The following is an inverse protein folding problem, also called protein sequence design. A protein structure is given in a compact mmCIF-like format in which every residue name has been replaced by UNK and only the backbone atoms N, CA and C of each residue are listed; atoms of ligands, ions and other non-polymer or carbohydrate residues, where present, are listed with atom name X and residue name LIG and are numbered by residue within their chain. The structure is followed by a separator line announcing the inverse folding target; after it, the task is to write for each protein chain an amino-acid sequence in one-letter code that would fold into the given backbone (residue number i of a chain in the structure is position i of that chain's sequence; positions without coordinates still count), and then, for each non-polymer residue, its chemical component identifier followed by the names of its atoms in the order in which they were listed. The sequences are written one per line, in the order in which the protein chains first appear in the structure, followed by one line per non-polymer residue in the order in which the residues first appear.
data_IF_035375582106
#
_entry.id   IF_035375582106
#
_cell.length_a   1.000
_cell.length_b   1.000
_cell.length_c   1.000
_cell.angle_alpha   90.00
_cell.angle_beta   90.00
_cell.angle_gamma   90.00
#
_symmetry.space_group_name_H-M   'P 1'
#
loop_
_entity.id
_entity.type
_entity.pdbx_description
1 polymer ?
#
# COMPACT_ATOMS: atom_id res chain seq x y z
N UNK A 1 -24.12 -15.80 -9.72
CA UNK A 1 -23.77 -15.89 -8.45
C UNK A 1 -25.18 -15.81 -7.75
N UNK A 2 -25.95 -16.39 -6.64
CA UNK A 2 -26.98 -15.53 -6.16
C UNK A 2 -26.73 -14.07 -5.17
N UNK A 3 -27.48 -12.95 -5.52
CA UNK A 3 -27.03 -11.77 -4.83
C UNK A 3 -27.91 -12.55 -3.37
N UNK A 4 -28.33 -13.12 -2.85
CA UNK A 4 -29.17 -13.75 -1.54
C UNK A 4 -28.29 -14.72 -0.56
N UNK A 5 -28.23 -14.53 0.58
CA UNK A 5 -27.09 -15.50 1.30
C UNK A 5 -28.32 -17.00 1.34
N UNK A 6 -27.18 -17.95 1.35
CA UNK A 6 -27.99 -19.20 1.72
C UNK A 6 -27.66 -19.40 3.39
N UNK A 7 -28.67 -20.31 3.69
CA UNK A 7 -29.00 -20.91 4.97
C UNK A 7 -27.50 -21.02 5.44
N UNK A 8 -26.29 -21.36 5.35
CA UNK A 8 -24.90 -21.58 5.99
C UNK A 8 -24.38 -20.45 5.79
N UNK A 9 -24.51 -19.20 4.89
CA UNK A 9 -23.64 -17.89 5.30
C UNK A 9 -24.64 -17.16 6.18
N UNK A 10 -26.06 -17.61 6.04
CA UNK A 10 -26.25 -16.34 7.05
C UNK A 10 -26.45 -17.04 8.53
N UNK A 11 -26.33 -18.43 8.81
CA UNK A 11 -25.70 -18.48 10.54
C UNK A 11 -24.39 -18.00 10.43
N UNK A 12 -23.09 -18.46 9.53
CA UNK A 12 -22.37 -18.14 9.87
C UNK A 12 -21.99 -16.74 10.49
N UNK A 13 -22.61 -15.56 9.46
CA UNK A 13 -22.66 -14.21 9.63
C UNK A 13 -23.45 -14.10 11.12
N UNK A 14 -24.05 -14.74 11.53
CA UNK A 14 -24.44 -14.58 12.69
C UNK A 14 -23.87 -14.68 13.96
N UNK A 15 -22.45 -15.48 14.06
CA UNK A 15 -21.53 -15.97 14.84
C UNK A 15 -20.35 -14.45 15.12
N UNK A 16 -20.47 -13.38 13.60
CA UNK A 16 -19.66 -12.21 13.85
C UNK A 16 -19.42 -11.44 15.06
N UNK A 17 -18.48 -11.67 15.82
CA UNK A 17 -18.21 -10.79 17.07
C UNK A 17 -17.69 -9.55 17.00
N UNK A 18 -18.43 -8.49 16.82
CA UNK A 18 -18.18 -7.06 16.82
C UNK A 18 -17.56 -6.70 17.73
N UNK A 19 -17.65 -7.01 19.00
CA UNK A 19 -17.04 -6.21 20.19
C UNK A 19 -15.33 -6.80 20.17
N UNK A 20 -15.10 -8.23 19.44
CA UNK A 20 -14.06 -8.99 19.55
C UNK A 20 -12.89 -8.25 17.89
N UNK A 21 -13.95 -7.79 17.06
CA UNK A 21 -13.98 -7.45 15.83
C UNK A 21 -12.76 -5.94 16.14
N UNK A 22 -13.33 -5.11 17.14
CA UNK A 22 -13.51 -3.89 17.39
C UNK A 22 -11.98 -4.05 18.29
N UNK A 23 -11.90 -4.46 19.64
CA UNK A 23 -10.80 -4.93 20.47
C UNK A 23 -9.66 -5.45 19.39
N UNK A 24 -9.80 -6.59 18.78
CA UNK A 24 -8.37 -6.46 18.06
C UNK A 24 -7.87 -5.54 17.28
N UNK A 25 -9.34 -4.46 16.69
CA UNK A 25 -8.57 -3.30 16.08
C UNK A 25 -7.53 -2.41 16.77
N UNK A 26 -8.46 -1.99 18.36
CA UNK A 26 -7.97 -1.41 18.98
C UNK A 26 -6.19 -2.11 19.15
N UNK A 27 -6.07 -2.94 20.18
CA UNK A 27 -4.98 -3.66 20.47
C UNK A 27 -3.94 -3.50 19.06
N UNK A 28 -4.45 -3.73 17.68
CA UNK A 28 -3.20 -2.98 16.58
C UNK A 28 -2.85 -2.23 16.43
N UNK A 29 -3.71 -0.98 16.76
CA UNK A 29 -3.97 0.49 16.60
C UNK A 29 -2.34 0.63 17.58
N UNK A 30 -2.79 0.52 19.04
CA UNK A 30 -1.86 0.29 20.28
C UNK A 30 -0.48 -0.17 20.14
N UNK A 31 -0.11 -0.87 18.44
CA UNK A 31 1.36 -0.93 18.66
C UNK A 31 1.89 -0.27 17.78
N UNK A 32 2.98 0.78 17.97
CA UNK A 32 3.09 2.02 17.25
C UNK A 32 4.20 1.35 15.82
N UNK A 33 3.55 0.40 15.26
CA UNK A 33 4.41 -0.46 14.09
C UNK A 33 5.34 0.81 12.89
N UNK A 34 5.91 1.40 13.33
CA UNK A 34 6.55 2.39 12.44
C UNK A 34 7.46 1.69 11.92
N UNK A 35 7.65 1.93 10.49
CA UNK A 35 8.13 0.68 9.08
C UNK A 35 9.98 1.26 10.07
N UNK A 36 10.96 0.07 10.10
CA UNK A 36 11.84 -0.18 10.36
C UNK A 36 12.04 -0.23 12.49
N UNK A 37 10.97 -0.07 12.98
CA UNK A 37 11.03 0.15 14.28
C UNK A 37 10.81 -1.36 15.19
N UNK A 38 11.34 -1.47 16.36
CA UNK A 38 11.04 -2.82 16.61
C UNK A 38 9.46 -3.15 17.15
N UNK A 39 9.01 -1.86 17.12
CA UNK A 39 7.13 -2.13 17.33
C UNK A 39 6.45 -2.98 16.31
N UNK A 40 7.46 -2.89 15.05
CA UNK A 40 7.26 -3.45 13.43
C UNK A 40 6.63 -5.45 13.44
N UNK A 41 8.05 -5.55 14.39
CA UNK A 41 8.36 -6.95 15.14
C UNK A 41 7.36 -7.32 15.44
N UNK A 42 6.76 -6.66 17.12
CA UNK A 42 6.15 -6.58 17.81
C UNK A 42 4.44 -7.04 17.70
N UNK A 43 4.17 -6.50 16.47
CA UNK A 43 2.96 -6.49 15.60
C UNK A 43 2.87 -7.84 15.01
N UNK A 44 3.90 -7.96 14.15
CA UNK A 44 3.97 -9.57 13.90
C UNK A 44 3.35 -10.92 14.54
N UNK A 45 4.18 -10.48 15.41
CA UNK A 45 4.26 -11.36 16.78
C UNK A 45 3.25 -11.42 17.33
N UNK A 46 2.48 -10.50 17.15
CA UNK A 46 0.93 -10.58 18.11
C UNK A 46 0.01 -10.96 17.36
N UNK A 47 0.22 -10.83 15.77
CA UNK A 47 -0.96 -11.12 14.64
C UNK A 47 -0.63 -13.05 14.70
N UNK A 48 0.65 -13.32 14.38
CA UNK A 48 1.16 -14.71 14.82
C UNK A 48 0.69 -15.32 15.74
N UNK A 49 0.54 -14.79 17.25
CA UNK A 49 -0.01 -15.31 18.46
C UNK A 49 -1.72 -15.67 18.16
N UNK A 50 -2.30 -14.70 17.56
CA UNK A 50 -3.84 -14.63 17.36
C UNK A 50 -4.00 -15.83 16.56
N UNK A 51 -3.13 -15.77 15.42
CA UNK A 51 -3.66 -16.70 14.58
C UNK A 51 -3.73 -18.44 14.95
N UNK A 52 -2.67 -18.61 15.37
CA UNK A 52 -2.44 -19.25 16.85
C UNK A 52 -3.38 -20.26 17.07
N UNK A 53 -3.39 -18.97 18.22
CA UNK A 53 -5.23 -18.90 18.65
C UNK A 53 -6.26 -19.48 18.59
N UNK A 54 -6.75 -19.24 17.32
CA UNK A 54 -7.34 -19.48 16.25
C UNK A 54 -7.48 -20.55 15.30
N UNK A 55 -6.57 -21.62 16.47
CA UNK A 55 -6.43 -22.86 15.40
C UNK A 55 -5.67 -22.90 13.86
N UNK A 56 -5.05 -21.91 13.60
CA UNK A 56 -4.48 -22.02 11.95
C UNK A 56 -2.94 -22.72 11.90
N UNK A 57 -2.44 -23.33 10.86
CA UNK A 57 -1.17 -23.29 10.88
C UNK A 57 -0.76 -22.14 10.67
N UNK A 58 0.36 -22.15 11.60
CA UNK A 58 0.98 -20.47 11.09
C UNK A 58 2.99 -20.73 10.92
N UNK A 59 2.89 -20.49 9.77
CA UNK A 59 4.29 -20.07 9.39
C UNK A 59 4.87 -18.58 9.81
N UNK A 60 5.71 -18.71 10.31
CA UNK A 60 6.13 -17.37 11.20
C UNK A 60 7.89 -17.75 11.16
N UNK A 61 8.41 -16.69 10.29
CA UNK A 61 9.70 -16.59 9.95
C UNK A 61 10.60 -15.27 10.10
N UNK A 62 11.83 -15.55 10.32
CA UNK A 62 12.83 -14.41 10.05
C UNK A 62 13.09 -14.58 8.73
N UNK A 63 12.99 -12.44 8.18
CA UNK A 63 13.20 -12.41 6.64
C UNK A 63 14.72 -12.25 6.47
N UNK A 64 15.60 -12.93 5.79
CA UNK A 64 16.65 -12.55 5.53
C UNK A 64 16.99 -11.26 4.52
N UNK A 65 17.00 -10.20 4.97
CA UNK A 65 17.02 -9.14 4.57
C UNK A 65 18.49 -9.21 3.31
N UNK A 66 19.06 -9.54 3.37
CA UNK A 66 20.61 -9.26 2.94
C UNK A 66 19.99 -10.59 1.59
N UNK A 67 19.34 -11.79 1.57
CA UNK A 67 19.31 -12.68 0.49
C UNK A 67 18.36 -12.13 -0.64
N UNK A 68 17.58 -11.65 0.46
CA UNK A 68 16.22 -10.43 -0.75
C UNK A 68 16.79 -9.39 -1.37
N UNK A 69 17.54 -8.32 -0.78
CA UNK A 69 18.33 -7.56 -1.44
C UNK A 69 18.94 -7.67 -2.59
N UNK A 70 19.64 -9.01 -2.66
CA UNK A 70 20.53 -9.39 -3.95
C UNK A 70 19.08 -10.16 -4.81
N UNK A 71 18.03 -10.36 -4.91
CA UNK A 71 16.87 -10.64 -5.42
C UNK A 71 17.37 -9.67 -7.14
N UNK A 72 16.78 -9.97 -8.20
CA UNK A 72 16.68 -8.76 -9.30
C UNK A 72 15.39 -8.12 -9.03
N UNK A 73 14.29 -8.73 -8.36
CA UNK A 73 12.98 -8.11 -8.28
C UNK A 73 12.46 -7.89 -7.39
N UNK A 74 14.01 -7.51 -6.10
CA UNK A 74 13.67 -7.04 -5.19
C UNK A 74 12.87 -5.16 -4.62
N UNK A 75 12.05 -5.21 -4.66
CA UNK A 75 10.94 -3.71 -4.75
C UNK A 75 11.73 -2.53 -4.37
N UNK A 76 13.08 -2.95 -3.45
CA UNK A 76 13.49 -1.78 -2.62
C UNK A 76 13.27 -1.33 -0.87
N UNK A 77 13.53 -0.89 -0.10
CA UNK A 77 13.28 -0.39 1.30
C UNK A 77 14.04 1.16 1.08
N UNK A 78 12.79 1.95 1.74
CA UNK A 78 13.19 3.57 2.39
C UNK A 78 13.77 3.19 3.76
N UNK A 79 13.41 2.59 4.53
CA UNK A 79 14.29 2.08 6.05
C UNK A 79 14.30 1.21 6.34
N UNK A 80 15.80 1.35 6.83
CA UNK A 80 16.68 0.55 7.05
C UNK A 80 15.79 -0.25 8.30
N UNK A 81 16.16 -1.89 8.73
CA UNK A 81 15.28 -2.48 9.24
C UNK A 81 16.53 -3.55 9.86
N UNK A 82 16.72 -3.92 11.20
CA UNK A 82 17.57 -4.84 11.98
C UNK A 82 17.21 -5.95 11.99
N UNK A 83 15.87 -6.07 11.85
CA UNK A 83 15.12 -7.76 11.88
C UNK A 83 13.45 -7.73 11.29
N UNK A 84 13.31 -8.38 10.46
CA UNK A 84 12.11 -8.33 9.78
C UNK A 84 11.45 -9.29 10.28
N UNK A 85 10.13 -9.96 9.90
CA UNK A 85 8.80 -10.79 10.33
C UNK A 85 7.88 -11.44 9.23
N UNK A 86 8.32 -13.03 8.67
CA UNK A 86 6.69 -12.60 7.61
C UNK A 86 5.88 -13.69 8.73
N UNK A 87 5.04 -13.47 8.26
CA UNK A 87 3.95 -14.50 9.36
C UNK A 87 2.49 -14.28 8.57
N UNK A 88 2.07 -16.13 7.87
CA UNK A 88 1.12 -16.32 7.49
C UNK A 88 0.54 -17.38 8.03
N UNK A 89 -0.64 -17.32 8.18
CA UNK A 89 -1.98 -18.53 9.12
C UNK A 89 -2.31 -19.18 8.42
N UNK A 90 -2.80 -20.51 7.93
CA UNK A 90 -3.44 -20.78 7.06
C UNK A 90 -4.28 -22.00 7.63
N UNK A 91 -5.71 -21.56 7.56
CA UNK A 91 -6.69 -22.66 7.92
C UNK A 91 -6.80 -24.08 7.19
N UNK A 92 -7.65 -24.91 7.88
CA UNK A 92 -7.91 -26.48 7.55
C UNK A 92 -8.10 -26.26 6.25
N UNK A 93 -7.80 -26.95 5.58
CA UNK A 93 -8.31 -27.64 4.06
C UNK A 93 -7.65 -28.23 3.19
N UNK A 94 -7.80 -28.75 2.11
CA UNK A 94 -7.23 -29.51 1.33
C UNK A 94 -6.69 -28.53 -0.02
N UNK A 95 -5.49 -29.07 0.01
CA UNK A 95 -4.74 -28.33 -1.63
C UNK A 95 -4.14 -26.50 -1.33
N UNK A 96 -3.88 -25.87 -2.55
CA UNK A 96 -3.97 -24.85 -2.11
C UNK A 96 -4.97 -23.65 -1.37
N UNK A 97 -4.31 -22.70 -1.07
CA UNK A 97 -5.61 -21.63 -0.95
C UNK A 97 -6.36 -21.18 -1.97
N UNK A 98 -7.45 -21.36 -1.41
CA UNK A 98 -9.03 -20.62 -2.30
C UNK A 98 -8.49 -19.11 -2.25
N UNK A 99 -8.52 -18.59 -1.24
CA UNK A 99 -8.71 -17.05 -0.91
C UNK A 99 -7.39 -16.64 -0.32
N UNK A 100 -7.02 -15.76 -0.17
CA UNK A 100 -5.92 -15.32 0.26
C UNK A 100 -6.37 -13.69 0.98
N UNK A 101 -6.29 -13.67 1.90
CA UNK A 101 -6.38 -12.29 2.80
C UNK A 101 -5.25 -11.46 3.13
N UNK A 102 -4.84 -10.26 2.51
CA UNK A 102 -3.43 -9.78 2.78
C UNK A 102 -3.94 -8.56 3.25
N UNK A 103 -2.91 -8.09 4.53
CA UNK A 103 -2.68 -7.08 4.57
C UNK A 103 -1.47 -6.51 5.39
N UNK A 104 -1.21 -5.06 5.65
CA UNK A 104 -0.04 -4.59 6.44
C UNK A 104 -0.32 -3.97 7.51
N UNK A 105 1.12 -4.69 8.59
CA UNK A 105 1.14 -3.89 9.56
C UNK A 105 1.58 -3.16 10.41
N UNK A 106 2.80 -2.58 9.15
CA UNK A 106 3.58 -1.08 9.58
C UNK A 106 2.68 -0.17 8.83
N UNK A 107 3.44 1.14 9.47
CA UNK A 107 2.50 2.63 9.48
C UNK A 107 3.89 3.04 9.38
N UNK A 108 3.22 4.18 7.93
CA UNK A 108 4.18 5.78 8.27
C UNK A 108 4.41 6.37 9.90
N UNK A 109 5.29 7.26 10.02
CA UNK A 109 5.27 7.73 10.90
C UNK A 109 4.47 9.08 11.16
N UNK A 110 3.80 9.60 12.37
CA UNK A 110 3.04 9.73 12.99
C UNK A 110 2.49 11.69 12.27
N UNK A 111 4.21 12.38 12.89
CA UNK A 111 4.55 12.79 12.45
C UNK A 111 4.06 14.10 13.63
N UNK A 112 4.21 15.44 13.63
CA UNK A 112 4.00 16.28 15.12
C UNK A 112 2.97 15.97 15.82
N UNK A 113 3.47 15.46 17.18
CA UNK A 113 1.74 14.71 17.78
C UNK A 113 1.23 16.22 18.20
N UNK A 114 1.48 17.38 18.18
CA UNK A 114 0.54 18.88 18.42
C UNK A 114 -0.55 18.75 17.62
N UNK A 115 -0.03 17.76 16.23
CA UNK A 115 -0.87 18.16 14.87
C UNK A 115 -2.29 17.35 15.01
N UNK A 116 -2.18 16.08 16.47
CA UNK A 116 -3.41 14.89 16.75
C UNK A 116 -3.97 16.20 17.69
N UNK A 117 -3.96 16.97 17.90
CA UNK A 117 -4.95 17.77 18.80
C UNK A 117 -4.98 17.33 20.18
N UNK A 118 -3.67 17.13 20.42
CA UNK A 118 -3.23 16.61 21.81
C UNK A 118 -3.42 15.17 22.29
N UNK A 119 -4.11 14.36 21.35
CA UNK A 119 -4.35 12.90 21.41
C UNK A 119 -3.24 12.15 20.52
N UNK A 120 -2.65 11.18 22.03
CA UNK A 120 -2.09 10.15 21.34
C UNK A 120 -2.09 10.14 19.68
N UNK A 121 -0.94 9.52 19.03
CA UNK A 121 -1.12 8.76 17.65
C UNK A 121 -2.02 7.53 17.93
N UNK A 122 -1.29 6.56 18.71
CA UNK A 122 -1.93 5.60 19.04
C UNK A 122 -2.71 4.92 19.45
N UNK A 123 -3.58 5.78 20.67
CA UNK A 123 -4.69 5.46 21.69
C UNK A 123 -5.52 4.74 21.64
N UNK A 124 -6.04 4.93 19.93
CA UNK A 124 -7.11 3.48 19.38
C UNK A 124 -8.16 4.71 20.31
N UNK A 125 -8.21 5.62 20.12
CA UNK A 125 -9.59 6.35 20.68
C UNK A 125 -10.80 6.50 20.08
N UNK A 126 -11.96 5.82 20.37
CA UNK A 126 -13.51 5.45 19.73
C UNK A 126 -14.20 7.21 20.34
N UNK A 127 -14.28 7.58 19.07
CA UNK A 127 -15.19 8.35 19.33
C UNK A 127 -16.06 8.55 17.98
N UNK A 128 -17.82 8.48 18.60
CA UNK A 128 -18.72 8.33 17.02
C UNK A 128 -18.91 8.07 16.20
N UNK A 129 -18.85 6.25 16.72
CA UNK A 129 -18.41 4.96 16.27
C UNK A 129 -17.29 4.95 15.15
N UNK A 130 -15.99 6.41 15.29
CA UNK A 130 -15.14 5.56 14.12
C UNK A 130 -13.87 5.45 15.26
N UNK A 131 -12.52 4.70 15.10
CA UNK A 131 -11.48 4.55 15.49
C UNK A 131 -10.36 5.23 15.13
N UNK A 132 -10.49 6.73 16.11
CA UNK A 132 -9.16 7.21 15.77
C UNK A 132 -7.79 7.28 16.01
N UNK A 133 -6.67 7.38 15.17
CA UNK A 133 -5.20 6.40 15.22
C UNK A 133 -4.53 6.49 13.89
N UNK A 134 -3.25 6.51 14.21
CA UNK A 134 -2.16 6.32 13.14
C UNK A 134 -2.43 4.82 12.77
N UNK A 135 -2.57 4.42 11.70
CA UNK A 135 -2.87 3.03 11.27
C UNK A 135 -4.06 2.41 11.09
N UNK A 136 -5.37 3.49 11.86
CA UNK A 136 -6.80 2.52 12.16
C UNK A 136 -7.24 2.51 10.59
N UNK A 137 -6.48 3.57 9.88
CA UNK A 137 -7.20 3.33 8.10
C UNK A 137 -6.24 2.62 7.27
N UNK A 138 -4.65 2.75 7.42
CA UNK A 138 -4.08 2.36 6.43
C UNK A 138 -3.03 1.54 7.63
N UNK A 139 -3.24 0.13 7.61
CA UNK A 139 -4.31 -0.58 7.36
C UNK A 139 -4.27 -1.47 8.17
N UNK A 140 -4.12 -1.27 9.30
CA UNK A 140 -4.77 -2.26 10.78
C UNK A 140 -6.22 -2.61 10.98
N UNK A 141 -7.21 -1.96 10.42
CA UNK A 141 -8.86 -2.12 10.34
C UNK A 141 -8.91 -3.22 9.17
N UNK A 142 -7.84 -3.15 8.24
CA UNK A 142 -8.18 -4.41 7.38
C UNK A 142 -7.78 -5.54 7.78
N UNK A 143 -6.42 -5.82 8.64
CA UNK A 143 -5.94 -6.69 9.05
C UNK A 143 -6.73 -7.23 10.00
N UNK A 144 -7.52 -6.45 11.08
CA UNK A 144 -8.29 -6.71 12.10
C UNK A 144 -9.80 -7.75 11.39
N UNK A 145 -10.00 -7.05 9.70
CA UNK A 145 -10.88 -7.93 9.50
C UNK A 145 -10.70 -9.23 9.08
N UNK A 146 -9.25 -9.20 8.86
CA UNK A 146 -8.35 -11.01 8.43
C UNK A 146 -8.72 -11.34 9.39
N UNK A 147 -8.46 -11.01 10.24
CA UNK A 147 -8.37 -12.25 11.93
C UNK A 147 -9.95 -12.72 12.01
N UNK A 148 -10.99 -11.08 11.69
CA UNK A 148 -12.18 -11.76 12.64
C UNK A 148 -12.91 -12.87 11.57
N UNK A 149 -12.91 -12.45 9.92
CA UNK A 149 -13.07 -13.69 9.05
C UNK A 149 -12.52 -14.93 10.02
N UNK A 150 -11.32 -15.28 10.23
CA UNK A 150 -10.72 -16.52 10.70
C UNK A 150 -11.80 -17.22 11.78
N UNK A 151 -11.81 -16.04 12.58
CA UNK A 151 -12.35 -15.90 14.17
C UNK A 151 -13.53 -16.49 14.09
N UNK A 152 -14.43 -16.14 13.51
CA UNK A 152 -16.02 -15.90 12.51
C UNK A 152 -16.38 -17.48 11.76
N UNK A 153 -15.36 -17.84 11.05
CA UNK A 153 -15.41 -19.16 10.84
C UNK A 153 -15.31 -20.53 11.51
N UNK A 154 -14.12 -20.16 12.61
CA UNK A 154 -14.03 -21.01 14.06
C UNK A 154 -15.24 -21.26 15.00
N UNK A 155 -16.11 -19.78 15.05
CA UNK A 155 -17.06 -19.56 16.47
C UNK A 155 -18.02 -20.40 15.67
N UNK A 156 -18.19 -20.72 14.42
CA UNK A 156 -19.41 -21.47 13.37
C UNK A 156 -19.14 -22.54 13.36
N UNK A 157 -17.99 -23.22 13.81
CA UNK A 157 -17.39 -24.55 13.24
C UNK A 157 -17.34 -25.23 11.75
N UNK A 158 -17.10 -24.06 10.87
CA UNK A 158 -17.12 -24.19 9.69
C UNK A 158 -15.67 -24.72 9.49
N UNK A 159 -15.45 -25.97 8.55
CA UNK A 159 -14.08 -26.65 7.89
C UNK A 159 -14.61 -26.24 6.65
N UNK A 160 -13.52 -25.55 6.06
CA UNK A 160 -13.25 -25.36 4.67
C UNK A 160 -12.84 -26.43 3.95
N UNK A 161 -13.17 -26.91 2.48
CA UNK A 161 -12.99 -27.78 1.26
C UNK A 161 -11.43 -27.08 1.13
N UNK A 162 -11.11 -26.01 0.54
CA UNK A 162 -9.96 -25.56 0.42
C UNK A 162 -9.03 -24.18 1.65
N UNK A 163 -8.11 -24.31 2.26
CA UNK A 163 -7.80 -23.42 2.86
C UNK A 163 -8.27 -21.98 2.48
N UNK A 164 -8.60 -21.32 3.61
CA UNK A 164 -7.87 -19.78 3.93
C UNK A 164 -6.50 -19.19 4.28
N UNK A 165 -5.92 -18.65 3.26
CA UNK A 165 -4.33 -18.16 3.97
C UNK A 165 -5.10 -16.54 4.39
N UNK A 166 -4.49 -16.22 5.64
CA UNK A 166 -4.12 -14.76 6.24
C UNK A 166 -2.86 -14.39 5.55
N UNK A 167 -2.38 -13.32 4.98
CA UNK A 167 -0.98 -13.04 4.67
C UNK A 167 -0.89 -11.85 5.44
N UNK A 168 -0.47 -11.52 6.45
CA UNK A 168 0.34 -10.65 7.66
C UNK A 168 1.87 -9.90 7.12
N UNK A 169 1.63 -9.03 6.71
CA UNK A 169 2.94 -8.26 6.05
C UNK A 169 3.79 -6.76 6.45
N UNK A 170 4.86 -6.83 6.66
CA UNK A 170 5.31 -5.24 6.84
C UNK A 170 6.05 -4.39 5.34
N UNK A 171 6.36 -3.49 5.96
CA UNK A 171 7.09 -2.68 4.41
C UNK A 171 6.15 -2.28 3.79
N UNK A 172 5.18 -2.70 3.63
CA UNK A 172 3.94 -2.32 2.48
C UNK A 172 4.69 -0.94 1.78
N UNK A 173 4.20 0.57 3.20
CA UNK A 173 4.57 1.76 2.83
C UNK A 173 6.14 2.09 2.62
N UNK A 174 6.65 1.24 2.50
CA UNK A 174 8.11 1.82 2.18
C UNK A 174 9.11 0.82 0.63
N UNK A 175 8.22 -0.10 0.02
CA UNK A 175 8.22 -0.82 -0.84
C UNK A 175 8.17 -1.93 -1.08
N UNK A 176 7.18 -2.54 -0.24
CA UNK A 176 6.40 -4.08 -0.08
C UNK A 176 7.16 -5.23 0.02
N UNK A 177 8.15 -5.20 0.85
CA UNK A 177 9.35 -6.04 1.38
C UNK A 177 8.35 -7.78 2.32
N UNK A 178 7.63 -7.38 2.77
CA UNK A 178 6.91 -8.48 3.87
C UNK A 178 5.95 -9.47 2.20
N UNK A 179 5.30 -8.51 1.37
CA UNK A 179 4.38 -9.20 0.80
C UNK A 179 5.59 -9.96 -0.25
N UNK A 180 6.54 -9.29 -0.85
CA UNK A 180 7.42 -10.18 -1.40
C UNK A 180 8.25 -11.10 -1.33
N UNK A 181 8.80 -11.03 0.13
CA UNK A 181 9.18 -11.71 1.28
C UNK A 181 8.50 -13.49 1.09
N UNK A 182 7.00 -12.66 0.94
CA UNK A 182 5.89 -13.73 1.43
C UNK A 182 5.64 -14.84 -0.04
N UNK A 183 5.80 -14.23 -0.73
CA UNK A 183 5.70 -14.89 -2.50
C UNK A 183 6.54 -15.73 -2.57
N UNK A 184 7.59 -15.13 -2.06
CA UNK A 184 9.27 -15.83 -2.38
C UNK A 184 9.48 -17.04 -1.59
N UNK A 185 8.45 -16.99 -0.64
CA UNK A 185 8.62 -18.64 0.13
C UNK A 185 7.72 -19.27 -0.49
N UNK A 186 6.70 -18.94 -1.24
CA UNK A 186 6.27 -19.84 -1.89
C UNK A 186 4.45 -19.73 -1.83
N UNK A 187 4.27 -18.77 -0.34
CA UNK A 187 3.14 -18.35 -0.01
C UNK A 187 2.00 -17.97 -1.32
N UNK A 188 1.19 -18.40 -1.55
CA UNK A 188 0.05 -17.97 -3.04
C UNK A 188 -1.39 -18.84 -2.25
N UNK A 189 -2.31 -18.57 -3.32
CA UNK A 189 -3.52 -18.97 -3.61
C UNK A 189 -4.11 -18.96 -4.90
N UNK A 190 -5.18 -19.22 -5.08
CA UNK A 190 -5.85 -18.67 -6.24
C UNK A 190 -6.49 -17.52 -6.34
N UNK A 191 -6.47 -16.92 -5.87
CA UNK A 191 -7.18 -15.86 -5.69
C UNK A 191 -6.34 -14.53 -4.22
N UNK A 192 -6.54 -13.44 -3.97
CA UNK A 192 -6.19 -12.27 -3.17
C UNK A 192 -6.55 -11.16 -3.07
N UNK A 193 -7.44 -11.38 -1.77
CA UNK A 193 -7.83 -9.73 -1.87
C UNK A 193 -6.91 -8.74 -0.46
N UNK A 194 -6.39 -7.68 -1.13
CA UNK A 194 -5.58 -6.91 0.19
C UNK A 194 -6.83 -6.01 0.57
N UNK A 195 -6.89 -5.67 1.80
CA UNK A 195 -7.70 -5.06 2.85
C UNK A 195 -7.65 -3.59 3.37
N UNK A 196 -6.74 -3.16 1.97
CA UNK A 196 -6.57 -1.61 1.94
C UNK A 196 -7.79 -0.60 2.10
N UNK A 197 -7.69 0.66 2.29
CA UNK A 197 -8.62 1.67 2.87
C UNK A 197 -9.43 1.72 1.46
N UNK A 198 -10.20 1.31 0.77
CA UNK A 198 -10.63 1.39 -0.22
C UNK A 198 -12.35 1.92 -0.31
N UNK A 199 -12.88 2.63 1.57
CA UNK A 199 -14.07 3.26 1.27
C UNK A 199 -15.22 1.68 1.06
N UNK A 200 -14.67 0.82 1.45
CA UNK A 200 -15.43 -0.47 1.04
C UNK A 200 -15.89 -0.49 -0.62
N UNK A 201 -15.29 0.57 -1.48
CA UNK A 201 -15.34 0.00 -2.99
C UNK A 201 -14.10 -1.32 -3.08
N UNK A 202 -14.16 -1.16 -4.43
CA UNK A 202 -13.28 -2.54 -5.07
C UNK A 202 -12.26 -1.63 -6.00
N UNK A 203 -11.08 -2.16 -5.61
CA UNK A 203 -9.98 -1.49 -6.67
C UNK A 203 -9.04 -2.61 -7.49
N UNK A 204 -9.26 -2.64 -8.93
CA UNK A 204 -8.62 -3.60 -9.68
C UNK A 204 -7.40 -3.42 -10.29
N UNK A 205 -6.70 -2.13 -9.92
CA UNK A 205 -5.39 -2.13 -10.31
C UNK A 205 -5.18 0.03 -9.61
N UNK A 206 -3.98 -0.57 -9.38
CA UNK A 206 -3.13 0.09 -8.69
C UNK A 206 -2.03 1.21 -9.38
N UNK A 207 -1.65 2.75 -9.63
CA UNK A 207 -0.83 3.02 -10.49
C UNK A 207 0.20 2.71 -10.07
N UNK A 208 1.45 2.82 -10.46
CA UNK A 208 2.80 2.75 -9.55
C UNK A 208 3.35 4.32 -9.18
N UNK A 209 4.37 4.00 -8.53
CA UNK A 209 5.31 5.30 -8.19
C UNK A 209 6.84 5.34 -7.87
N UNK A 210 7.41 5.62 -8.80
CA UNK A 210 8.88 5.92 -8.42
C UNK A 210 9.57 7.41 -7.29
N UNK A 211 10.37 6.99 -6.46
CA UNK A 211 10.77 8.17 -5.79
C UNK A 211 11.82 8.57 -6.18
N UNK A 212 12.34 9.63 -7.03
CA UNK A 212 13.28 10.29 -7.65
C UNK A 212 14.10 11.45 -6.72
N UNK A 213 15.38 10.80 -6.84
CA UNK A 213 16.35 12.24 -6.61
C UNK A 213 17.00 13.07 -7.86
N UNK A 214 17.28 14.58 -7.84
CA UNK A 214 17.48 15.47 -9.02
C UNK A 214 18.71 16.05 -8.00
N UNK A 215 19.78 15.74 -8.36
CA UNK A 215 21.17 16.80 -7.94
C UNK A 215 21.33 17.95 -8.84
N UNK A 216 21.23 19.02 -8.99
CA UNK A 216 21.90 20.17 -9.92
C UNK A 216 22.89 20.84 -9.05
N UNK A 217 24.08 21.02 -10.05
CA UNK A 217 25.09 21.38 -9.45
C UNK A 217 25.44 23.09 -10.23
N UNK A 218 25.86 24.02 -9.63
CA UNK A 218 25.91 25.51 -9.78
C UNK A 218 27.43 25.90 -9.42
N UNK A 219 27.50 26.93 -9.45
CA UNK A 219 28.97 27.75 -9.12
C UNK A 219 28.71 28.76 -7.88
N UNK A 220 28.72 29.00 -6.62
CA UNK A 220 28.73 29.53 -5.55
C UNK A 220 29.48 30.85 -5.97
N UNK A 221 28.96 32.20 -5.66
CA UNK A 221 29.83 33.33 -5.47
C UNK A 221 28.92 34.75 -4.22
N UNK A 222 29.37 35.83 -4.11
CA UNK A 222 28.85 36.54 -3.23
C UNK A 222 27.46 37.15 -3.79
N UNK A 223 26.24 37.09 -3.26
CA UNK A 223 24.74 38.03 -4.16
C UNK A 223 25.10 39.08 -4.72
N UNK A 224 25.86 39.63 -4.11
CA UNK A 224 26.32 40.91 -4.71
C UNK A 224 27.08 40.83 -5.97
N UNK A 225 27.61 39.48 -6.78
CA UNK A 225 28.39 39.72 -7.69
C UNK A 225 27.46 38.43 -8.33
N UNK A 226 26.20 38.10 -8.01
CA UNK A 226 25.70 36.92 -8.86
C UNK A 226 25.97 36.39 -10.18
N UNK A 227 26.58 37.59 -11.11
CA UNK A 227 26.84 37.05 -12.42
C UNK A 227 28.37 36.23 -12.44
N UNK A 228 29.22 36.43 -11.33
CA UNK A 228 30.51 35.02 -10.99
C UNK A 228 29.77 34.17 -10.70
N UNK A 229 28.92 33.48 -10.44
CA UNK A 229 28.16 32.45 -9.90
C UNK A 229 27.55 31.85 -10.83
N UNK A 230 26.79 30.54 -10.62
CA UNK A 230 25.47 30.08 -11.74
C UNK A 230 24.87 29.59 -10.60
N UNK A 231 23.55 29.94 -10.37
CA UNK A 231 22.73 29.03 -9.62
C UNK A 231 21.93 28.34 -10.01
N UNK A 232 22.19 27.01 -8.91
CA UNK A 232 21.57 26.14 -9.35
C UNK A 232 19.87 25.86 -8.98
N UNK A 233 19.71 26.79 -8.76
CA UNK A 233 17.97 26.87 -8.32
C UNK A 233 17.73 27.29 -9.39
N UNK A 234 18.26 28.47 -10.43
CA UNK A 234 17.81 29.18 -11.64
C UNK A 234 17.83 27.86 -12.62
N UNK A 235 18.94 27.43 -12.54
CA UNK A 235 19.17 26.08 -13.23
C UNK A 235 18.08 24.83 -13.57
N UNK A 236 17.77 24.58 -12.28
CA UNK A 236 16.41 23.64 -11.94
C UNK A 236 15.04 23.80 -12.81
N UNK A 237 15.02 25.64 -12.44
CA UNK A 237 13.51 25.42 -12.35
C UNK A 237 12.88 25.22 -14.17
N UNK A 238 13.65 25.57 -15.55
CA UNK A 238 13.03 24.69 -16.62
C UNK A 238 13.72 22.86 -16.33
N UNK A 239 14.12 22.68 -15.93
CA UNK A 239 13.84 21.60 -15.48
C UNK A 239 12.70 20.71 -14.66
N UNK A 240 12.38 21.78 -13.77
CA UNK A 240 11.14 21.52 -13.43
C UNK A 240 9.89 21.72 -13.82
N UNK A 241 9.77 22.89 -14.61
CA UNK A 241 8.57 22.96 -15.85
C UNK A 241 8.55 22.23 -16.72
N UNK A 242 9.55 21.14 -17.42
CA UNK A 242 9.46 20.57 -18.13
C UNK A 242 9.06 18.87 -17.53
N UNK A 243 9.09 18.64 -16.55
CA UNK A 243 8.48 17.68 -15.75
C UNK A 243 7.53 17.91 -15.71
N UNK A 244 6.74 18.83 -15.31
CA UNK A 244 5.54 19.44 -15.00
C UNK A 244 5.03 19.08 -16.71
N UNK A 245 5.48 19.47 -17.77
CA UNK A 245 4.87 19.07 -19.00
C UNK A 245 4.07 17.92 -19.25
N UNK A 246 5.79 16.94 -19.00
CA UNK A 246 5.45 15.65 -19.01
C UNK A 246 4.57 15.02 -18.07
N UNK A 247 4.21 15.56 -17.25
CA UNK A 247 3.11 14.94 -16.13
C UNK A 247 1.65 15.58 -16.62
N UNK A 248 1.47 16.38 -17.57
CA UNK A 248 0.58 16.81 -18.04
C UNK A 248 0.24 16.48 -19.40
N UNK A 249 1.14 15.96 -19.83
CA UNK A 249 0.98 14.45 -21.14
C UNK A 249 0.60 13.67 -21.20
N UNK A 250 0.95 12.95 -19.98
CA UNK A 250 1.05 11.44 -19.38
C UNK A 250 -0.73 10.94 -18.54
N UNK A 251 -1.51 12.59 -17.99
CA UNK A 251 -2.10 12.87 -17.56
C UNK A 251 -3.71 13.01 -19.06
N UNK A 252 -3.20 13.08 -19.87
CA UNK A 252 -3.92 13.47 -21.28
C UNK A 252 -5.38 12.28 -21.64
N UNK A 253 -4.84 11.13 -21.78
CA UNK A 253 -5.39 9.88 -22.19
C UNK A 253 -5.47 8.74 -21.05
N UNK A 254 -6.55 8.60 -20.45
CA UNK A 254 -6.19 8.19 -19.46
C UNK A 254 -7.82 6.94 -19.50
N UNK A 255 -7.72 5.90 -19.95
CA UNK A 255 -8.67 4.52 -20.37
C UNK A 255 -9.60 4.38 -19.33
N UNK A 256 -9.16 4.47 -17.88
CA UNK A 256 -9.66 4.24 -16.63
C UNK A 256 -10.50 4.72 -15.79
N UNK A 257 -11.07 4.31 -14.99
CA UNK A 257 -11.58 5.47 -13.81
C UNK A 257 -10.96 5.25 -12.74
N UNK A 258 -10.25 6.24 -12.19
CA UNK A 258 -10.01 6.56 -10.87
C UNK A 258 -10.04 7.10 -10.19
N UNK A 259 -9.96 7.42 -8.60
CA UNK A 259 -10.48 7.41 -7.64
C UNK A 259 -9.71 9.16 -7.27
N UNK A 260 -8.97 9.56 -8.48
CA UNK A 260 -7.94 11.19 -8.62
C UNK A 260 -8.49 11.68 -10.05
N UNK A 261 -8.43 12.75 -10.33
CA UNK A 261 -8.16 14.01 -11.98
C UNK A 261 -6.62 13.43 -11.91
N UNK A 262 -6.49 13.27 -11.12
CA UNK A 262 -4.58 13.06 -11.54
C UNK A 262 -3.72 11.56 -11.60
N UNK A 263 -4.17 10.67 -11.91
CA UNK A 263 -3.90 9.34 -11.96
C UNK A 263 -2.35 9.39 -11.58
N UNK A 264 -1.29 9.88 -12.67
CA UNK A 264 -0.08 9.78 -12.73
C UNK A 264 1.07 11.34 -12.28
N UNK A 265 0.76 11.38 -10.94
CA UNK A 265 0.89 12.72 -10.39
C UNK A 265 2.64 12.71 -10.47
N UNK A 266 3.45 13.78 -10.50
CA UNK A 266 4.35 14.35 -10.33
C UNK A 266 4.46 14.93 -8.87
N UNK A 267 5.16 14.59 -8.15
CA UNK A 267 5.08 15.70 -6.46
C UNK A 267 6.69 15.83 -6.24
N UNK A 268 7.19 16.99 -5.67
CA UNK A 268 8.21 17.59 -5.67
C UNK A 268 8.07 17.55 -3.80
N UNK A 269 8.64 16.52 -3.05
CA UNK A 269 8.23 16.35 -1.93
C UNK A 269 9.24 17.34 -1.27
N UNK A 270 10.52 17.14 -1.66
CA UNK A 270 11.41 17.91 -0.87
C UNK A 270 12.45 18.52 -1.99
N UNK A 271 12.89 20.36 -1.94
CA UNK A 271 13.67 21.02 -2.75
C UNK A 271 14.57 21.79 -1.94
N UNK A 272 15.88 21.46 -1.89
CA UNK A 272 16.64 22.05 -1.08
C UNK A 272 17.98 22.88 -1.63
N UNK A 273 18.00 24.26 -1.65
CA UNK A 273 19.07 24.87 -2.27
C UNK A 273 20.06 25.75 -1.74
N UNK A 274 21.39 25.85 -2.13
CA UNK A 274 22.01 26.92 -0.89
C UNK A 274 22.37 26.40 0.49
N UNK A 275 23.01 27.80 0.83
CA UNK A 275 23.66 27.31 2.50
C UNK A 275 23.28 28.52 3.28
N UNK A 276 23.36 29.77 2.33
CA UNK A 276 23.36 30.94 3.28
C UNK A 276 22.99 31.83 2.20
N UNK A 277 21.89 32.93 3.04
CA UNK A 277 20.99 33.89 1.62
C UNK A 277 21.80 34.92 1.34
N UNK A 278 22.64 34.90 1.18
CA UNK A 278 24.03 36.12 0.86
C UNK A 278 24.89 35.08 -0.48
N UNK A 279 24.56 34.58 -0.40
CA UNK A 279 25.25 33.38 -1.59
C UNK A 279 24.58 32.90 -3.10
N UNK A 280 24.65 32.41 -3.99
CA UNK A 280 24.63 31.93 -5.09
C UNK A 280 24.80 30.55 -4.86
N UNK A 281 23.54 29.69 -4.87
CA UNK A 281 23.17 28.60 -4.90
C UNK A 281 24.15 27.61 -5.55
N UNK A 282 24.80 26.86 -5.23
CA UNK A 282 25.72 26.02 -6.26
C UNK A 282 25.43 24.52 -6.04
N UNK A 283 24.68 24.16 -5.37
CA UNK A 283 24.03 22.79 -5.30
C UNK A 283 22.39 22.96 -4.86
N UNK A 284 21.94 22.21 -5.75
CA UNK A 284 19.71 22.16 -5.60
C UNK A 284 19.75 20.11 -5.42
N UNK A 285 19.41 20.01 -4.51
CA UNK A 285 19.03 18.85 -4.61
C UNK A 285 17.05 18.72 -4.58
N UNK A 286 16.45 17.83 -5.31
CA UNK A 286 14.99 17.84 -5.23
C UNK A 286 14.90 16.36 -5.36
N UNK A 287 13.95 16.10 -4.34
CA UNK A 287 12.96 14.13 -4.10
C UNK A 287 11.89 14.77 -4.40
N UNK A 288 11.73 14.30 -5.16
CA UNK A 288 9.78 13.20 -5.00
C UNK A 288 9.39 12.35 -5.92
N UNK A 289 8.56 12.06 -6.32
CA UNK A 289 7.41 10.83 -6.52
C UNK A 289 7.43 11.35 -8.22
N UNK A 290 7.32 10.53 -8.85
CA UNK A 290 6.75 10.46 -10.54
C UNK A 290 5.49 8.92 -10.84
N UNK A 291 4.57 8.98 -10.51
CA UNK A 291 3.63 8.59 -11.44
C UNK A 291 4.09 7.40 -12.31
N UNK A 292 3.73 6.24 -12.11
CA UNK A 292 4.32 5.26 -13.69
C UNK A 292 2.78 4.82 -14.07
N UNK A 293 2.28 4.65 -15.26
CA UNK A 293 0.90 4.19 -15.81
C UNK A 293 0.80 2.53 -15.79
N UNK A 294 -0.39 2.74 -15.37
CA UNK A 294 -0.85 0.94 -15.68
C UNK A 294 -0.42 0.53 -16.71
N UNK A 295 0.36 -0.54 -16.74
CA UNK A 295 1.08 -1.45 -17.89
C UNK A 295 1.61 -0.73 -18.18
N UNK A 296 2.70 0.19 -17.75
CA UNK A 296 3.84 0.70 -17.85
C UNK A 296 5.25 -0.16 -17.31
N UNK A 297 6.24 -0.02 -18.05
CA UNK A 297 7.55 -1.09 -17.53
C UNK A 297 7.77 0.44 -16.95
N UNK A 298 8.69 0.46 -15.03
CA UNK A 298 9.34 1.03 -14.46
C UNK A 298 10.14 1.68 -15.56
N UNK A 299 11.22 0.75 -15.75
CA UNK A 299 12.21 1.41 -16.05
C UNK A 299 12.20 2.14 -17.81
N UNK A 300 10.97 2.37 -18.34
CA UNK A 300 10.31 2.89 -18.86
C UNK A 300 10.11 4.16 -19.25
N UNK A 301 9.51 4.43 -17.55
CA UNK A 301 9.16 5.37 -16.73
C UNK A 301 9.77 6.11 -16.66
N UNK A 302 11.25 5.72 -16.28
CA UNK A 302 12.68 6.51 -15.69
C UNK A 302 13.09 6.78 -16.41
N UNK A 303 13.78 6.01 -18.50
CA UNK A 303 14.12 6.74 -18.94
C UNK A 303 13.62 8.05 -19.48
N UNK A 304 11.76 7.80 -19.61
CA UNK A 304 11.33 9.02 -20.11
C UNK A 304 11.78 10.39 -19.24
N UNK A 305 12.03 9.74 -17.83
CA UNK A 305 11.84 10.85 -17.14
C UNK A 305 13.20 11.85 -17.25
N UNK A 306 14.72 10.66 -17.38
CA UNK A 306 15.78 11.24 -17.59
C UNK A 306 16.01 11.86 -18.74
N UNK A 307 15.43 11.45 -19.99
CA UNK A 307 15.56 11.86 -21.85
C UNK A 307 15.22 13.16 -21.17
N UNK A 308 13.86 13.44 -20.27
CA UNK A 308 13.09 15.09 -20.19
C UNK A 308 14.44 15.94 -19.49
N UNK A 309 15.12 15.39 -18.63
CA UNK A 309 16.11 16.40 -17.79
C UNK A 309 17.29 16.59 -18.92
N UNK A 310 17.53 15.47 -19.56
CA UNK A 310 18.64 15.08 -20.38
C UNK A 310 18.41 16.34 -21.48
N UNK A 311 17.06 16.53 -22.39
CA UNK A 311 16.65 17.40 -23.48
C UNK A 311 17.08 19.34 -22.87
N UNK A 312 16.78 18.77 -21.39
CA UNK A 312 16.88 20.44 -20.99
C UNK A 312 18.10 21.10 -20.89
N UNK A 313 19.09 19.69 -20.37
CA UNK A 313 20.41 20.14 -20.10
C UNK A 313 21.18 20.34 -21.43
N UNK A 314 21.05 19.84 -22.75
CA UNK A 314 21.60 19.95 -23.75
C UNK A 314 21.18 21.40 -24.15
N UNK A 315 20.27 22.22 -23.66
CA UNK A 315 19.83 23.52 -24.17
C UNK A 315 20.90 24.55 -23.45
N UNK A 316 20.95 24.12 -22.36
CA UNK A 316 22.02 25.47 -21.00
C UNK A 316 23.63 24.56 -21.75
N UNK A 317 24.38 26.08 -21.80
CA UNK A 317 25.76 25.62 -21.55
C UNK A 317 26.73 25.22 -20.33
N UNK A 318 25.89 25.62 -19.45
CA UNK A 318 26.72 24.87 -17.72
C UNK A 318 26.30 23.81 -17.70
N UNK A 319 25.01 23.33 -18.30
CA UNK A 319 24.35 22.25 -18.00
C UNK A 319 24.81 20.76 -18.66
N UNK A 320 25.64 21.47 -20.08
CA UNK A 320 26.22 20.63 -20.88
C UNK A 320 27.38 19.96 -20.43
N UNK A 321 27.93 21.00 -19.45
CA UNK A 321 29.20 19.92 -18.84
C UNK A 321 28.90 19.69 -17.27
N UNK A 322 28.41 20.00 -17.14
CA UNK A 322 27.45 19.72 -15.28
C UNK A 322 25.91 19.10 -15.52
N UNK A 323 26.27 17.87 -15.84
CA UNK A 323 25.06 17.55 -16.10
C UNK A 323 23.98 17.04 -14.87
N UNK A 324 22.90 17.42 -14.62
CA UNK A 324 22.40 16.87 -13.47
C UNK A 324 22.34 15.76 -13.16
N UNK A 325 22.06 14.98 -11.86
CA UNK A 325 22.12 13.06 -11.81
C UNK A 325 20.97 13.42 -11.41
N UNK A 326 20.28 12.23 -11.79
CA UNK A 326 19.04 11.58 -11.53
C UNK A 326 19.34 10.34 -10.79
N UNK A 327 19.00 9.98 -9.48
CA UNK A 327 18.83 8.86 -9.31
C UNK A 327 17.59 8.30 -8.39
N UNK A 328 17.22 6.82 -8.27
CA UNK A 328 16.29 6.31 -7.51
C UNK A 328 16.06 5.50 -6.91
N UNK A 329 15.96 6.72 -5.48
CA UNK A 329 16.43 5.76 -4.12
C UNK A 329 15.11 5.21 -3.75
N UNK A 330 15.03 4.87 -2.54
CA UNK A 330 14.15 3.93 -2.05
C UNK A 330 13.09 3.19 -3.11
N UNK A 331 12.04 2.83 -2.28
CA UNK A 331 10.73 1.80 -2.86
C UNK A 331 10.11 2.20 -4.41
N UNK A 332 9.99 1.37 -4.94
CA UNK A 332 9.95 1.34 -6.81
C UNK A 332 8.74 0.57 -7.18
N UNK A 333 7.42 1.17 -6.68
CA UNK A 333 6.27 0.70 -6.97
C UNK A 333 6.13 0.47 -8.43
N UNK A 334 6.06 -0.10 -8.91
CA UNK A 334 4.98 -0.85 -10.61
C UNK A 334 4.01 -0.65 -10.48
N UNK A 335 3.38 -0.40 -11.54
CA UNK A 335 1.56 -0.62 -11.50
C UNK A 335 1.16 -2.04 -11.08
N UNK A 336 0.51 -2.41 -10.90
CA UNK A 336 -0.36 -3.74 -10.62
C UNK A 336 -1.88 -3.67 -11.51
N UNK A 337 -2.58 -5.12 -11.79
CA UNK A 337 -3.67 -4.76 -12.25
C UNK A 337 -4.23 -6.37 -12.34
N UNK A 338 -5.51 -6.22 -12.02
CA UNK A 338 -6.27 -7.35 -12.15
C UNK A 338 -6.86 -7.30 -13.96
N UNK A 339 -7.33 -8.49 -14.81
CA UNK A 339 -7.64 -8.54 -15.61
C UNK A 339 -9.26 -8.05 -15.91
N UNK A 340 -10.02 -6.96 -16.37
CA UNK A 340 -10.93 -6.36 -16.34
C UNK A 340 -12.15 -7.52 -16.32
N UNK A 341 -12.14 -9.01 -17.31
CA UNK A 341 -13.27 -9.94 -16.72
C UNK A 341 -12.87 -11.12 -15.60
N UNK A 342 -12.18 -11.26 -14.93
CA UNK A 342 -11.65 -12.08 -14.13
C UNK A 342 -12.65 -12.42 -13.13
N UNK A 343 -13.08 -13.31 -13.10
CA UNK A 343 -13.93 -13.77 -12.29
C UNK A 343 -13.94 -13.49 -10.46
N UNK A 344 -12.95 -13.39 -10.12
CA UNK A 344 -12.74 -12.07 -8.79
C UNK A 344 -13.31 -11.36 -8.59
N UNK A 345 -13.85 -10.49 -9.73
CA UNK A 345 -14.31 -9.12 -9.43
C UNK A 345 -16.23 -9.54 -9.21
N UNK A 346 -16.53 -10.21 -10.63
CA UNK A 346 -17.86 -10.41 -10.19
C UNK A 346 -18.23 -11.31 -8.57
N UNK A 347 -17.73 -12.02 -8.25
CA UNK A 347 -17.26 -12.79 -7.29
C UNK A 347 -17.63 -11.81 -5.72
N UNK A 348 -16.82 -11.57 -5.82
CA UNK A 348 -16.37 -10.44 -4.76
C UNK A 348 -17.54 -9.47 -4.62
N UNK A 349 -18.13 -8.61 -5.79
CA UNK A 349 -19.44 -7.24 -5.92
C UNK A 349 -20.91 -8.32 -5.29
N UNK A 350 -20.44 -9.58 -5.92
CA UNK A 350 -21.87 -10.46 -5.64
C UNK A 350 -21.85 -10.84 -3.85
N UNK A 351 -20.18 -11.30 -3.44
CA UNK A 351 -20.59 -11.30 -2.03
C UNK A 351 -21.08 -9.86 -1.20
N UNK A 352 -20.66 -8.62 -1.52
CA UNK A 352 -20.57 -7.36 -1.09
C UNK A 352 -22.40 -7.56 -1.03
N UNK A 353 -22.81 -7.39 -2.13
CA UNK A 353 -24.51 -7.36 -2.32
C UNK A 353 -25.35 -8.25 -0.67
N UNK A 354 -24.55 -9.82 -1.45
CA UNK A 354 -25.45 -10.68 -0.62
C UNK A 354 -25.08 -9.72 1.33
N UNK A 355 -23.80 -9.39 1.53
CA UNK A 355 -23.93 -9.12 2.48
C UNK A 355 -24.12 -8.01 3.08
N UNK A 356 -25.48 -7.52 2.25
CA UNK A 356 -25.94 -6.37 2.12
C UNK A 356 -25.68 -5.24 2.25
N UNK A 357 -24.30 -5.10 1.50
CA UNK A 357 -24.09 -4.01 0.93
C UNK A 357 -24.25 -3.12 -0.66
N UNK A 358 -23.63 -2.68 -0.83
CA UNK A 358 -24.36 -1.54 -2.39
C UNK A 358 -23.08 -2.72 -3.23
N UNK A 359 -23.72 -3.23 -4.24
CA UNK A 359 -23.35 -3.90 -5.47
C UNK A 359 -22.41 -2.71 -6.05
N UNK A 360 -20.91 -2.84 -5.57
CA UNK A 360 -19.78 -2.31 -6.23
C UNK A 360 -19.72 -2.46 -7.81
N UNK A 361 -19.62 -1.29 -8.56
CA UNK A 361 -19.10 -0.99 -10.17
C UNK A 361 -17.40 -1.64 -10.09
N UNK A 362 -17.36 -2.40 -11.61
CA UNK A 362 -15.89 -2.90 -11.50
C UNK A 362 -15.15 -2.09 -11.98
N UNK A 363 -14.00 -1.92 -11.87
CA UNK A 363 -12.85 -0.80 -12.68
C UNK A 363 -12.34 0.19 -12.29
N UNK A 364 -12.39 0.42 -11.08
CA UNK A 364 -11.82 1.66 -10.21
C UNK A 364 -10.62 1.14 -10.15
N UNK A 365 -9.78 2.17 -10.51
CA UNK A 365 -7.75 2.28 -10.25
C UNK A 365 -7.17 3.76 -8.83
N UNK A 366 -6.70 2.80 -8.29
CA UNK A 366 -5.90 3.57 -7.58
C UNK A 366 -4.85 4.63 -7.81
N UNK A 367 -4.97 5.76 -7.59
CA UNK A 367 -3.52 6.71 -7.56
C UNK A 367 -2.32 6.50 -6.53
N UNK A 368 -2.52 5.16 -6.09
CA UNK A 368 -0.84 4.98 -5.05
C UNK A 368 -0.34 3.64 -5.94
N UNK A 369 0.68 3.02 -5.36
CA UNK A 369 1.93 2.17 -5.22
C UNK A 369 1.30 1.35 -4.45
N UNK A 370 1.31 -0.31 -4.07
CA UNK A 370 0.88 -1.07 -3.11
C UNK A 370 1.20 -2.40 -3.61
N UNK A 371 0.87 -3.91 -2.46
CA UNK A 371 1.57 -4.79 -2.88
C UNK A 371 1.08 -5.05 -4.04
N UNK A 372 -0.59 -4.77 -4.73
CA UNK A 372 -0.84 -5.61 -5.77
C UNK A 372 -0.32 -5.92 -7.09
N UNK A 373 0.60 -5.29 -6.87
CA UNK A 373 2.19 -4.97 -8.05
C UNK A 373 3.06 -6.84 -7.93
N UNK A 374 2.44 -6.79 -6.31
CA UNK A 374 3.79 -8.12 -6.29
C UNK A 374 3.11 -9.59 -6.12
N UNK A 375 1.78 -9.17 -6.43
CA UNK A 375 0.90 -10.49 -6.04
C UNK A 375 0.58 -10.68 -7.80
N UNK A 376 -0.52 -9.33 -8.41
CA UNK A 376 -0.47 -10.26 -9.58
C UNK A 376 0.95 -10.35 -10.54
N UNK A 377 2.16 -9.95 -10.53
CA UNK A 377 3.34 -9.54 -11.00
C UNK A 377 4.19 -10.79 -10.90
N UNK A 378 4.89 -10.97 -9.88
CA UNK A 378 5.88 -12.04 -9.14
C UNK A 378 4.89 -13.41 -8.50
N UNK A 379 4.10 -12.79 -7.80
CA UNK A 379 3.19 -13.90 -7.05
C UNK A 379 2.02 -14.74 -8.32
N UNK A 380 1.84 -13.77 -9.62
CA UNK A 380 0.90 -14.79 -10.41
C UNK A 380 -0.56 -15.14 -9.97
N UNK A 381 -0.41 -14.32 -8.68
CA UNK A 381 -2.13 -14.23 -8.17
C UNK A 381 -2.95 -12.98 -8.43
N UNK A 382 -4.28 -13.90 -9.27
CA UNK A 382 -5.55 -12.52 -9.05
C UNK A 382 -5.48 -11.64 -8.12
N UNK A 383 -5.49 -10.59 -7.94
CA UNK A 383 -5.86 -10.31 -6.65
C UNK A 383 -6.50 -8.40 -7.16
N UNK A 384 -6.98 -8.21 -6.03
CA UNK A 384 -8.09 -6.78 -5.82
C UNK A 384 -7.25 -6.20 -4.88
N UNK A 385 -8.05 -4.75 -4.66
CA UNK A 385 -8.35 -4.27 -3.17
C UNK A 385 -9.90 -3.99 -2.75
N UNK A 386 -10.15 -4.48 -1.14
CA UNK A 386 -11.70 -4.44 -0.87
C UNK A 386 -11.69 -4.43 0.27
N UNK A 387 -11.24 -2.89 1.05
CA UNK A 387 -11.33 -3.11 2.42
C UNK A 387 -11.86 -1.85 3.29
N UNK A 388 -11.89 -1.43 4.50
CA UNK A 388 -13.03 -0.63 5.42
C UNK A 388 -11.35 0.77 5.26
N UNK A 389 -12.26 1.95 5.53
CA UNK A 389 -11.48 2.86 5.71
C UNK A 389 -11.46 4.08 4.24
N UNK A 390 -11.11 5.27 4.42
CA UNK A 390 -11.23 6.10 3.52
C UNK A 390 -9.47 6.99 3.34
N UNK A 391 -8.93 6.27 2.07
CA UNK A 391 -7.46 6.47 1.52
C UNK A 391 -6.89 8.25 1.80
N UNK A 392 -8.08 9.10 1.37
CA UNK A 392 -7.81 10.71 1.60
C UNK A 392 -7.59 10.77 3.32
N UNK A 393 -7.95 9.87 4.46
CA UNK A 393 -7.47 10.09 5.76
C UNK A 393 -6.10 9.41 6.10
N UNK A 394 -5.91 8.55 5.31
CA UNK A 394 -4.16 7.69 5.32
C UNK A 394 -3.22 8.72 4.95
N UNK A 395 -2.12 8.83 6.05
CA UNK A 395 -1.19 9.35 6.70
C UNK A 395 -1.41 10.51 6.97
N UNK A 396 -2.40 11.20 7.23
CA UNK A 396 -2.78 12.46 8.19
C UNK A 396 -3.63 12.41 9.30
N UNK A 397 -3.14 13.87 10.47
CA UNK A 397 -3.28 13.60 11.44
C UNK A 397 -4.56 13.96 12.29
N UNK A 398 -5.62 13.24 11.12
CA UNK A 398 -6.82 13.20 11.37
C UNK A 398 -7.63 11.35 11.05
N UNK A 399 -6.61 10.86 10.67
CA UNK A 399 -6.64 9.20 10.39
C UNK A 399 -7.45 8.57 11.27
N UNK A 400 -8.53 7.86 10.80
CA UNK A 400 -9.72 7.04 11.57
C UNK A 400 -10.63 6.43 10.95
N UNK A 401 -11.29 5.51 10.92
CA UNK A 401 -12.29 4.59 10.28
C UNK A 401 -13.15 4.10 10.97
N UNK A 402 -14.88 3.85 10.36
CA UNK A 402 -15.57 3.79 10.70
C UNK A 402 -16.17 2.44 11.07
N UNK A 403 -16.45 2.10 12.28
CA UNK A 403 -16.41 0.82 12.60
C UNK A 403 -17.85 -0.36 11.98
N UNK A 404 -19.15 0.54 11.50
CA UNK A 404 -20.02 -0.23 10.55
C UNK A 404 -19.24 -0.39 9.37
N UNK A 405 -18.75 0.56 8.59
CA UNK A 405 -18.11 -0.17 7.41
C UNK A 405 -16.89 -1.32 8.15
N UNK A 406 -15.83 -1.31 8.69
CA UNK A 406 -15.38 -2.53 9.30
C UNK A 406 -15.90 -3.60 9.50
N UNK A 407 -17.25 -3.43 10.03
CA UNK A 407 -18.00 -4.91 9.98
C UNK A 407 -18.93 -5.04 9.20
N UNK A 408 -19.26 -4.20 7.93
CA UNK A 408 -19.54 -4.64 6.48
C UNK A 408 -18.85 -5.26 5.67
N UNK A 409 -17.60 -4.48 5.67
CA UNK A 409 -16.65 -5.38 5.14
C UNK A 409 -15.70 -6.83 5.35
N UNK A 410 -16.09 -7.28 6.70
CA UNK A 410 -16.06 -8.21 7.26
C UNK A 410 -16.96 -9.62 7.05
N UNK A 411 -18.62 -8.95 7.25
CA UNK A 411 -19.62 -9.63 6.67
C UNK A 411 -19.01 -10.23 5.03
N UNK A 412 -18.89 -8.91 4.05
CA UNK A 412 -18.88 -9.28 3.06
C UNK A 412 -17.50 -10.67 2.46
N UNK A 413 -16.04 -10.70 3.13
CA UNK A 413 -14.94 -11.14 3.29
C UNK A 413 -15.28 -12.58 3.58
N UNK A 414 -16.75 -12.83 4.74
CA UNK A 414 -16.76 -14.39 5.34
C UNK A 414 -17.96 -14.68 4.17
N UNK A 415 -18.81 -14.05 3.33
CA UNK A 415 -19.20 -14.64 2.20
C UNK A 415 -18.39 -15.08 1.34
N UNK A 416 -17.68 -14.02 0.90
CA UNK A 416 -16.58 -14.48 -0.78
C UNK A 416 -15.66 -15.47 -0.04
N UNK A 417 -14.73 -15.83 1.43
CA UNK A 417 -14.62 -16.71 1.46
C UNK A 417 -14.98 -18.07 1.96
N UNK A 418 -16.41 -18.29 1.67
CA UNK A 418 -17.30 -19.50 2.05
C UNK A 418 -17.64 -20.11 0.80
N UNK A 419 -17.83 -18.99 -0.51
CA UNK A 419 -17.76 -19.04 -1.48
C UNK A 419 -16.80 -19.90 -2.61
N UNK A 420 -15.88 -19.12 -2.12
CA UNK A 420 -14.15 -19.34 -2.55
C UNK A 420 -13.71 -20.49 -2.53
N UNK A 421 -14.15 -20.84 -1.17
CA UNK A 421 -13.48 -21.67 -0.31
C UNK A 421 -14.04 -23.61 -0.74
N UNK A 422 -15.39 -23.17 -0.33
CA UNK A 422 -15.90 -24.06 -0.56
C UNK A 422 -16.29 -24.28 0.95
N UNK A 423 -17.17 -25.43 1.87
CA UNK A 423 -17.60 -25.50 3.27
C UNK A 423 -17.77 -27.03 3.54
N UNK A 424 -16.98 -28.23 3.79
CA UNK A 424 -17.11 -29.76 3.76
C UNK A 424 -18.49 -29.98 4.72
N UNK A 425 -19.31 -31.20 3.88
CA UNK A 425 -20.20 -31.27 4.82
C UNK A 425 -20.21 -31.84 5.85
#
# INVERSE_FOLDING_TARGET
MSDSLSALERSVLGHLDQDALVESLVELVRIPSVGGSDAEVEVQEHVGSVLRDLDTEVDQWDIDLDELADDPWFPGVEVERSRAVGIVGTTDGDGPPGLVLSGHTDVVPAGDVETWGGSDPFSAEIRNNELHGRGACDMKAGVAVNLAVVRTLRAAGVHLERPLAVHSVIGEEDGGLGAFATLRRGHRGDACVITEPTSAQMVTATAGALTFRIEVIGRSSHGSLRREGVSAFELFLPIHQALVELETERNKDVDRDFVSDLPYALSFGVVQAGVWSSNVPDKLVAEGRFGVRIDEDPRTARMLFEDVVAEVSARDPWLQDNRPVVTWPGGQFASGWLDDDHPLITETSDAVAAAGGARIPPNVAGVYGSDLRLYTGIGGVPTLHYGPGDMRLAHTPVERVDLDEVAQVTRALLVLTLRRCGVRA
#
